data_IF_259560239352
#
_entry.id   IF_259560239352
#
_cell.length_a   1.000
_cell.length_b   1.000
_cell.length_c   1.000
_cell.angle_alpha   90.00
_cell.angle_beta   90.00
_cell.angle_gamma   90.00
#
_symmetry.space_group_name_H-M   'P 1'
#
loop_
_entity.id
_entity.type
_entity.pdbx_description
1 polymer ?
#
# COMPACT_ATOMS: atom_id res chain seq x y z
N UNK A 1 -11.32 6.17 -3.16
CA UNK A 1 -12.33 5.32 -3.23
C UNK A 1 -12.40 5.24 -1.52
N UNK A 2 -13.96 5.16 -1.47
CA UNK A 2 -14.44 4.68 -0.21
C UNK A 2 -14.24 3.31 0.21
N UNK A 3 -14.19 3.40 1.54
CA UNK A 3 -13.57 1.62 2.28
C UNK A 3 -14.65 0.57 1.52
N UNK A 4 -16.19 0.63 1.29
CA UNK A 4 -16.86 -0.45 0.64
C UNK A 4 -16.16 -0.56 -0.62
N UNK A 5 -15.89 0.32 -2.27
CA UNK A 5 -15.56 -0.18 -3.06
C UNK A 5 -14.37 -0.77 -2.90
N UNK A 6 -13.29 -0.25 -1.74
CA UNK A 6 -11.96 -1.03 -1.58
C UNK A 6 -12.17 -2.78 -1.18
N UNK A 7 -12.93 -2.87 -0.36
CA UNK A 7 -13.22 -4.19 0.24
C UNK A 7 -13.65 -4.76 -1.19
N UNK A 8 -14.54 -4.70 -1.81
CA UNK A 8 -15.48 -5.09 -2.86
C UNK A 8 -13.86 -5.53 -3.79
N UNK A 9 -13.25 -4.52 -4.30
CA UNK A 9 -12.07 -4.86 -5.45
C UNK A 9 -10.76 -5.70 -4.53
N UNK A 10 -10.49 -5.80 -3.39
CA UNK A 10 -9.62 -6.79 -2.75
C UNK A 10 -9.98 -7.83 -2.59
N UNK A 11 -11.50 -8.08 -2.40
CA UNK A 11 -11.90 -9.40 -2.47
C UNK A 11 -12.04 -10.02 -4.03
N UNK A 12 -12.55 -9.73 -4.58
CA UNK A 12 -12.44 -9.68 -6.20
C UNK A 12 -10.96 -10.10 -6.48
N UNK A 13 -9.94 -9.09 -6.47
CA UNK A 13 -8.86 -9.68 -6.41
C UNK A 13 -8.25 -10.71 -5.97
N UNK A 14 -8.50 -11.33 -4.85
CA UNK A 14 -8.32 -12.48 -4.12
C UNK A 14 -9.05 -14.09 -4.77
N UNK A 15 -10.41 -13.49 -5.11
CA UNK A 15 -10.99 -14.73 -5.74
C UNK A 15 -10.63 -14.77 -7.18
N UNK A 16 -9.55 -13.97 -7.80
CA UNK A 16 -9.75 -14.41 -9.41
C UNK A 16 -8.22 -14.78 -8.99
N UNK A 17 -7.41 -14.01 -8.34
CA UNK A 17 -6.29 -14.62 -8.08
C UNK A 17 -5.62 -15.60 -6.90
N UNK A 18 -5.06 -16.84 -7.29
CA UNK A 18 -4.63 -17.60 -5.75
C UNK A 18 -3.62 -17.14 -4.53
N UNK A 19 -2.82 -16.24 -5.00
CA UNK A 19 -1.91 -15.74 -4.01
C UNK A 19 -1.25 -14.76 -5.35
N UNK A 20 -0.18 -14.08 -4.15
CA UNK A 20 0.20 -12.38 -4.71
C UNK A 20 1.16 -13.05 -6.11
N UNK A 21 1.89 -13.92 -6.35
CA UNK A 21 2.88 -14.43 -7.38
C UNK A 21 1.97 -14.24 -8.60
N UNK A 22 0.92 -15.28 -8.18
CA UNK A 22 -0.44 -14.81 -9.88
C UNK A 22 -0.62 -13.30 -9.80
N UNK A 23 -0.94 -12.69 -8.63
CA UNK A 23 -1.38 -10.97 -9.46
C UNK A 23 -0.07 -10.48 -10.18
N UNK A 24 1.45 -10.74 -9.30
CA UNK A 24 2.45 -10.23 -9.93
C UNK A 24 3.05 -10.71 -11.24
N UNK A 25 2.37 -11.85 -11.96
CA UNK A 25 2.54 -12.62 -13.08
C UNK A 25 1.46 -12.27 -14.21
N UNK A 26 0.08 -11.66 -13.13
CA UNK A 26 -0.67 -11.56 -14.41
C UNK A 26 -0.60 -10.83 -15.52
N UNK A 27 -1.75 -10.59 -16.43
CA UNK A 27 -1.85 -9.77 -17.51
C UNK A 27 -2.44 -8.44 -17.02
N UNK A 28 -1.99 -7.00 -17.02
CA UNK A 28 -2.27 -5.83 -16.18
C UNK A 28 -3.71 -5.95 -16.37
N UNK A 29 -4.41 -5.96 -17.67
CA UNK A 29 -5.63 -5.83 -17.79
C UNK A 29 -6.53 -6.74 -16.99
N UNK A 30 -6.39 -7.96 -16.47
CA UNK A 30 -7.00 -8.85 -15.59
C UNK A 30 -6.75 -7.77 -14.33
N UNK A 31 -5.64 -7.38 -14.19
CA UNK A 31 -5.65 -6.93 -12.72
C UNK A 31 -6.49 -5.72 -12.60
N UNK A 32 -6.43 -4.76 -13.64
CA UNK A 32 -6.97 -3.53 -13.40
C UNK A 32 -8.54 -3.91 -13.46
N UNK A 33 -9.14 -4.78 -14.63
CA UNK A 33 -10.47 -5.53 -14.14
C UNK A 33 -11.13 -5.80 -12.53
N UNK A 34 -9.92 -6.82 -12.22
CA UNK A 34 -10.48 -7.00 -10.36
C UNK A 34 -10.46 -5.83 -9.91
N UNK A 35 -9.89 -4.78 -10.02
CA UNK A 35 -9.87 -3.84 -8.73
C UNK A 35 -10.47 -2.68 -9.22
N UNK A 36 -11.60 -2.63 -10.55
CA UNK A 36 -11.90 -1.61 -11.71
C UNK A 36 -13.03 -1.05 -10.62
N UNK A 37 -14.20 -1.55 -9.64
CA UNK A 37 -14.87 -0.73 -8.55
C UNK A 37 -14.35 0.25 -7.86
N UNK A 38 -13.10 0.12 -7.52
CA UNK A 38 -12.14 0.92 -6.93
C UNK A 38 -11.77 2.04 -7.01
N UNK A 39 -12.10 2.31 -8.50
CA UNK A 39 -12.00 3.71 -9.11
C UNK A 39 -10.13 3.94 -9.57
N UNK A 40 -9.95 4.83 -10.31
CA UNK A 40 -8.22 4.76 -10.62
C UNK A 40 -7.65 3.31 -10.66
N UNK A 41 -8.86 2.54 -11.22
CA UNK A 41 -7.87 0.98 -11.59
C UNK A 41 -6.28 0.77 -12.69
N UNK A 42 -6.82 1.27 -13.88
CA UNK A 42 -5.83 2.16 -14.78
C UNK A 42 -4.28 2.06 -14.32
N UNK A 43 -4.47 3.23 -13.08
CA UNK A 43 -3.01 3.69 -12.49
C UNK A 43 -3.09 2.40 -11.22
N UNK A 44 -3.61 2.51 -10.71
CA UNK A 44 -3.54 1.18 -9.63
C UNK A 44 -3.07 -0.29 -10.10
N UNK A 45 -3.63 -1.12 -10.74
CA UNK A 45 -3.38 -2.35 -11.44
C UNK A 45 -2.14 -2.17 -11.72
N UNK A 46 -0.99 -1.85 -12.85
CA UNK A 46 0.04 -1.66 -12.81
C UNK A 46 1.14 -1.35 -11.81
N UNK A 47 0.69 -0.86 -10.48
CA UNK A 47 1.08 -0.25 -9.52
C UNK A 47 1.19 -1.15 -8.46
N UNK A 48 0.16 -1.87 -8.00
CA UNK A 48 0.33 -2.94 -7.34
C UNK A 48 1.17 -4.57 -7.80
N UNK A 49 1.62 -4.73 -9.27
CA UNK A 49 1.94 -5.49 -9.57
C UNK A 49 3.35 -4.83 -9.35
N UNK A 50 4.02 -3.65 -9.54
CA UNK A 50 5.38 -2.85 -9.38
C UNK A 50 5.78 -3.10 -7.70
N UNK A 51 4.51 -3.11 -6.91
CA UNK A 51 5.06 -3.22 -5.14
C UNK A 51 5.03 -4.17 -5.73
N UNK A 52 4.75 -5.51 -5.84
CA UNK A 52 4.98 -7.05 -5.59
C UNK A 52 5.81 -7.46 -6.27
N UNK A 53 6.35 -6.86 -7.20
CA UNK A 53 7.83 -7.19 -7.90
C UNK A 53 8.83 -6.83 -6.76
N UNK A 54 8.95 -5.39 -6.90
CA UNK A 54 9.86 -4.49 -5.95
C UNK A 54 10.06 -5.32 -4.66
N UNK A 55 9.00 -5.49 -3.80
CA UNK A 55 8.80 -6.82 -2.66
C UNK A 55 9.80 -7.83 -2.69
N UNK A 56 9.26 -8.34 -4.04
CA UNK A 56 9.54 -9.87 -4.17
C UNK A 56 11.06 -9.92 -4.50
N UNK A 57 11.74 -8.71 -5.37
CA UNK A 57 13.24 -9.01 -5.47
C UNK A 57 14.09 -8.65 -4.49
N UNK A 58 13.46 -7.91 -3.46
CA UNK A 58 14.43 -6.73 -2.52
C UNK A 58 14.56 -8.35 -1.73
N UNK A 59 12.92 -9.38 -1.36
CA UNK A 59 13.06 -10.13 -0.30
C UNK A 59 13.54 -11.46 -0.57
N UNK A 60 14.65 -11.75 -1.87
CA UNK A 60 14.56 -12.98 -2.24
C UNK A 60 14.17 -13.49 -2.71
N UNK A 61 13.15 -13.08 -3.49
CA UNK A 61 12.08 -14.12 -3.91
C UNK A 61 10.75 -13.95 -3.46
N UNK A 62 10.97 -13.56 -1.95
CA UNK A 62 9.13 -13.80 -0.83
C UNK A 62 8.83 -12.41 -1.03
N UNK A 63 7.08 -12.49 -1.09
CA UNK A 63 6.26 -11.36 -1.43
C UNK A 63 5.48 -11.27 0.16
N UNK A 64 6.69 -10.92 1.10
CA UNK A 64 6.20 -10.51 2.33
C UNK A 64 7.28 -9.06 2.60
N UNK A 65 6.60 -8.40 3.85
CA UNK A 65 7.44 -7.35 4.18
C UNK A 65 8.01 -7.85 5.75
N UNK A 66 8.27 -8.59 6.11
CA UNK A 66 8.94 -9.05 7.24
C UNK A 66 10.46 -8.96 7.32
N UNK A 67 10.95 -8.06 6.87
CA UNK A 67 12.48 -7.89 6.76
C UNK A 67 12.28 -6.03 7.10
N UNK A 68 11.36 -5.42 7.05
CA UNK A 68 10.84 -3.97 7.37
C UNK A 68 10.90 -4.13 9.19
N UNK A 69 10.52 -5.46 9.52
CA UNK A 69 10.65 -5.37 11.26
C UNK A 69 12.13 -4.83 11.80
N UNK A 70 13.69 -5.43 10.96
CA UNK A 70 14.86 -5.70 11.60
C UNK A 70 15.03 -4.45 10.44
N UNK A 71 14.62 -3.25 10.15
CA UNK A 71 15.07 -2.34 9.61
C UNK A 71 15.40 -1.72 10.55
N UNK A 72 16.40 -0.54 10.84
CA UNK A 72 15.99 1.12 11.16
C UNK A 72 14.63 1.84 10.62
N UNK A 73 14.20 2.46 11.50
CA UNK A 73 12.93 2.91 11.41
C UNK A 73 13.00 3.82 10.42
N UNK A 74 13.68 4.68 9.96
CA UNK A 74 13.85 5.75 9.10
C UNK A 74 14.14 4.89 7.65
N UNK A 75 14.46 4.06 7.58
CA UNK A 75 15.28 3.12 6.87
C UNK A 75 14.55 2.51 5.92
N UNK A 76 13.35 1.57 7.18
CA UNK A 76 11.77 0.93 6.66
C UNK A 76 11.29 2.33 5.84
N UNK A 77 10.92 3.41 6.62
CA UNK A 77 10.22 4.17 5.80
C UNK A 77 10.50 4.44 4.38
N UNK A 78 11.90 4.83 4.53
CA UNK A 78 12.61 5.77 2.95
C UNK A 78 11.99 4.33 2.24
N UNK A 79 12.41 2.84 2.25
CA UNK A 79 12.24 2.09 1.40
C UNK A 79 11.11 2.30 1.17
N UNK A 80 10.06 1.81 2.02
CA UNK A 80 8.54 1.69 1.48
C UNK A 80 8.30 2.79 0.44
N UNK A 81 8.51 4.57 0.74
CA UNK A 81 8.62 5.43 -0.47
C UNK A 81 8.81 5.52 -1.45
N UNK A 82 9.88 4.11 -1.77
CA UNK A 82 11.18 4.58 -2.57
C UNK A 82 10.01 3.39 -3.92
N UNK A 83 8.99 2.69 -2.98
CA UNK A 83 7.72 2.07 -4.07
C UNK A 83 7.23 3.18 -4.64
N UNK A 84 7.00 3.17 -6.08
CA UNK A 84 5.92 3.97 -6.79
C UNK A 84 4.82 3.75 -6.76
N UNK A 85 4.28 5.60 -5.77
CA UNK A 85 2.36 4.94 -5.70
C UNK A 85 2.51 4.11 -3.96
N UNK A 86 3.19 4.63 -3.25
CA UNK A 86 3.24 4.54 -2.08
C UNK A 86 3.97 5.74 -1.42
N UNK A 87 3.04 6.81 -0.75
CA UNK A 87 3.64 7.75 -0.34
C UNK A 87 3.78 8.09 1.18
N UNK A 88 4.00 8.64 2.01
CA UNK A 88 4.19 9.39 3.63
C UNK A 88 3.27 8.48 4.12
N UNK A 89 1.87 8.92 3.77
CA UNK A 89 0.66 8.34 4.85
C UNK A 89 1.00 6.88 4.45
N UNK A 90 0.81 6.27 3.66
CA UNK A 90 0.55 5.03 2.98
C UNK A 90 1.80 4.16 3.91
N UNK A 91 3.29 4.72 3.86
CA UNK A 91 4.21 4.10 4.03
C UNK A 91 4.03 3.98 6.31
N UNK A 92 3.42 5.00 6.66
CA UNK A 92 3.41 4.83 8.21
C UNK A 92 2.29 3.85 8.31
N UNK A 93 1.12 4.15 7.24
CA UNK A 93 -0.12 2.81 8.12
C UNK A 93 0.79 1.42 8.03
N UNK A 94 1.86 1.08 7.15
CA UNK A 94 2.52 -0.29 7.29
C UNK A 94 3.23 -0.18 7.79
N UNK A 95 4.00 0.53 8.43
CA UNK A 95 4.91 0.95 9.43
C UNK A 95 4.08 0.51 10.51
N UNK A 96 3.36 1.39 11.32
CA UNK A 96 2.51 1.29 12.46
C UNK A 96 1.43 -0.10 12.35
N UNK A 97 0.52 -0.12 11.80
CA UNK A 97 -0.59 -1.20 11.74
C UNK A 97 -0.31 -2.82 11.38
N UNK A 98 0.95 -2.76 10.35
CA UNK A 98 1.31 -4.25 9.90
C UNK A 98 2.63 -4.57 10.72
N UNK A 99 3.59 -3.42 10.79
CA UNK A 99 4.60 -3.68 11.40
C UNK A 99 5.19 -3.72 13.06
N UNK A 100 3.90 -2.94 13.27
CA UNK A 100 4.38 -2.49 14.78
C UNK A 100 5.44 -1.69 15.10
N UNK A 101 5.80 -1.02 14.38
CA UNK A 101 6.78 0.17 14.51
C UNK A 101 6.38 1.85 14.27
N UNK A 102 6.73 2.06 15.88
CA UNK A 102 5.91 3.87 15.75
C UNK A 102 5.80 4.83 14.72
N UNK A 103 4.93 4.72 14.04
CA UNK A 103 4.76 6.17 13.07
C UNK A 103 3.06 6.28 12.93
N UNK A 104 2.77 7.65 12.69
CA UNK A 104 2.08 8.81 12.84
C UNK A 104 1.59 9.16 11.59
N UNK A 105 0.87 8.33 10.70
CA UNK A 105 0.03 8.56 10.02
C UNK A 105 -0.87 9.71 9.71
N UNK A 106 -0.60 11.07 8.83
CA UNK A 106 -1.47 11.92 9.20
C UNK A 106 -2.28 11.47 7.34
N UNK A 107 -3.57 11.65 7.71
CA UNK A 107 -4.42 11.82 6.87
C UNK A 107 -5.40 13.18 6.64
N UNK A 108 -6.69 13.27 5.48
CA UNK A 108 -6.99 14.56 5.64
C UNK A 108 -7.64 14.94 6.66
N UNK A 109 -8.46 14.21 7.55
CA UNK A 109 -9.29 14.33 8.56
C UNK A 109 -8.16 14.81 9.23
N UNK A 110 -7.06 13.95 10.06
CA UNK A 110 -6.34 14.40 11.22
C UNK A 110 -5.56 15.61 10.73
N UNK A 111 -5.41 15.73 9.48
CA UNK A 111 -5.06 17.08 8.98
C UNK A 111 -5.24 18.26 9.41
N UNK A 112 -6.89 17.85 9.00
CA UNK A 112 -8.09 19.36 9.59
C UNK A 112 -8.21 19.48 10.37
N UNK A 113 -8.34 18.44 11.42
CA UNK A 113 -8.91 18.71 12.63
C UNK A 113 -7.89 18.99 13.62
N UNK A 114 -6.51 18.66 13.48
CA UNK A 114 -5.38 19.43 13.62
C UNK A 114 -5.14 20.81 13.45
N UNK A 115 -5.52 21.34 12.46
CA UNK A 115 -5.32 22.42 11.73
C UNK A 115 -6.49 23.12 13.23
N UNK A 116 -7.68 23.15 13.23
CA UNK A 116 -8.57 23.46 13.58
C UNK A 116 -8.29 23.48 15.41
N UNK A 117 -7.91 22.89 15.70
CA UNK A 117 -7.46 22.68 17.39
C UNK A 117 -6.26 23.44 17.90
N UNK A 118 -5.65 23.95 16.92
CA UNK A 118 -4.18 24.67 16.60
C UNK A 118 -2.93 23.96 17.39
N UNK A 119 -2.76 22.15 16.91
CA UNK A 119 -1.82 21.69 17.04
C UNK A 119 -1.06 21.55 15.72
N UNK A 120 -1.19 22.31 14.41
CA UNK A 120 -0.38 22.39 13.53
C UNK A 120 -0.29 24.24 13.33
N UNK A 121 0.61 24.12 12.54
CA UNK A 121 0.83 25.79 11.85
C UNK A 121 -0.03 26.22 11.34
N UNK A 122 -0.47 27.52 11.46
CA UNK A 122 -1.73 27.54 9.97
C UNK A 122 -1.16 27.53 8.80
#
# INVERSE_FOLDING_TARGET
TNDDNRDVAFNQLKMVFPDWEAVAAADTEDVIDAIRTAGLANQKGPRIQGALKEIKTHNGGKIDLEFLREMPHEEARNWLMSIKGVGPKTAAIVLLFSMGIPAFPVDTHIYRVTGRIGVRPK
#
